data_IF_335777445384
#
_entry.id   IF_335777445384
#
_cell.length_a   1.000
_cell.length_b   1.000
_cell.length_c   1.000
_cell.angle_alpha   90.00
_cell.angle_beta   90.00
_cell.angle_gamma   90.00
#
_symmetry.space_group_name_H-M   'P 1'
#
loop_
_entity.id
_entity.type
_entity.pdbx_description
1 polymer ?
#
# COMPACT_ATOMS: atom_id res chain seq x y z
N UNK A 1 11.53 -11.89 15.60
CA UNK A 1 10.90 -10.79 15.46
C UNK A 1 9.73 -10.41 15.80
N UNK A 2 8.91 -10.51 16.85
CA UNK A 2 7.62 -9.86 16.31
C UNK A 2 7.06 -8.83 16.08
N UNK A 3 5.71 -8.57 15.12
CA UNK A 3 5.75 -7.46 14.72
C UNK A 3 4.04 -7.36 14.68
N UNK A 4 3.78 -8.20 16.27
CA UNK A 4 2.25 -7.47 16.24
C UNK A 4 1.60 -6.25 15.49
N UNK A 5 0.73 -5.98 14.82
CA UNK A 5 0.07 -5.04 14.28
C UNK A 5 -0.84 -5.11 15.24
N UNK A 6 -0.92 -4.12 16.71
CA UNK A 6 -1.47 -3.32 17.29
C UNK A 6 -1.68 -2.10 16.67
N UNK A 7 -2.93 -1.76 16.54
CA UNK A 7 -3.28 -0.28 16.05
C UNK A 7 -4.25 0.20 17.10
N UNK A 8 -3.63 0.09 18.56
CA UNK A 8 -3.81 0.12 19.86
C UNK A 8 -3.99 1.82 19.76
N UNK A 9 -3.19 2.23 19.40
CA UNK A 9 -3.41 3.72 19.50
C UNK A 9 -3.48 4.87 18.65
N UNK A 10 -4.48 4.07 17.65
CA UNK A 10 -4.68 4.78 16.23
C UNK A 10 -6.27 4.25 16.18
N UNK A 11 -7.13 5.26 15.24
CA UNK A 11 -8.34 5.10 14.51
C UNK A 11 -8.56 5.50 13.72
N UNK A 12 -8.94 4.78 12.52
CA UNK A 12 -8.96 4.95 11.21
C UNK A 12 -10.93 5.34 10.69
N UNK A 13 -10.40 6.19 9.83
CA UNK A 13 -11.47 7.02 9.25
C UNK A 13 -11.43 6.68 7.34
N UNK A 14 -12.48 5.99 7.22
CA UNK A 14 -12.62 5.63 5.50
C UNK A 14 -13.51 6.55 4.82
N UNK A 15 -12.55 7.25 3.35
CA UNK A 15 -13.34 8.52 3.37
C UNK A 15 -13.09 8.05 1.62
N UNK A 16 -14.03 9.20 0.98
CA UNK A 16 -13.84 9.07 -0.79
C UNK A 16 -13.22 10.28 -0.80
N UNK A 17 -12.35 10.70 -1.94
CA UNK A 17 -12.05 12.05 -2.00
C UNK A 17 -12.61 12.83 -2.03
N UNK A 18 -13.67 12.67 -3.04
CA UNK A 18 -14.57 13.66 -2.99
C UNK A 18 -15.85 14.45 -1.62
N UNK A 19 -15.52 13.88 -0.73
CA UNK A 19 -16.59 13.98 0.20
C UNK A 19 -15.03 14.63 1.09
N UNK A 20 -13.73 14.79 0.97
CA UNK A 20 -12.63 15.47 1.92
C UNK A 20 -13.11 16.61 2.27
N UNK A 21 -13.45 17.51 3.64
CA UNK A 21 -13.78 18.39 4.07
C UNK A 21 -11.83 19.39 4.07
N UNK A 22 -12.44 20.78 4.04
CA UNK A 22 -11.01 21.57 3.52
C UNK A 22 -10.27 21.67 4.83
N UNK A 23 -10.92 21.24 5.78
CA UNK A 23 -10.23 20.80 7.52
C UNK A 23 -9.52 19.65 7.13
N UNK A 24 -9.91 18.50 6.60
CA UNK A 24 -8.80 16.89 6.55
C UNK A 24 -8.23 17.66 4.90
N UNK A 25 -8.45 18.20 4.31
CA UNK A 25 -7.52 18.52 2.57
C UNK A 25 -6.40 18.85 3.28
N UNK A 26 -6.31 20.15 4.73
CA UNK A 26 -5.31 20.84 5.12
C UNK A 26 -4.74 19.47 6.08
N UNK A 27 -4.94 19.10 7.00
CA UNK A 27 -4.49 18.14 7.69
C UNK A 27 -3.77 17.22 6.89
N UNK A 28 -3.60 16.47 5.99
CA UNK A 28 -3.61 16.26 4.96
C UNK A 28 -2.66 16.44 4.08
N UNK A 29 -2.65 17.72 3.85
CA UNK A 29 -1.40 18.59 2.92
C UNK A 29 -0.20 18.71 3.89
N UNK A 30 -0.81 19.19 4.95
CA UNK A 30 0.75 19.20 6.17
C UNK A 30 1.43 18.03 6.27
N UNK A 31 0.50 16.78 6.29
CA UNK A 31 1.22 15.69 6.84
C UNK A 31 2.31 15.46 5.83
N UNK A 32 1.69 15.48 4.73
CA UNK A 32 2.34 14.87 3.51
C UNK A 32 3.54 15.95 3.26
N UNK A 33 3.90 17.20 3.50
CA UNK A 33 4.40 18.53 3.50
C UNK A 33 5.81 18.23 4.57
N UNK A 34 5.31 17.43 5.55
CA UNK A 34 6.22 17.38 6.72
C UNK A 34 7.73 16.35 6.19
N UNK A 35 7.13 15.51 5.01
CA UNK A 35 8.10 14.22 4.34
C UNK A 35 8.35 14.35 2.91
N UNK A 36 7.82 15.28 1.89
CA UNK A 36 7.75 15.60 0.75
C UNK A 36 7.30 17.13 0.25
N UNK A 37 8.77 17.83 -0.62
CA UNK A 37 8.55 19.16 -0.94
C UNK A 37 7.72 19.20 -2.32
N UNK A 38 6.07 18.86 -2.37
CA UNK A 38 5.07 19.34 -3.47
C UNK A 38 4.01 20.13 -2.51
N UNK A 39 3.52 20.88 -3.83
CA UNK A 39 2.82 22.21 -3.45
C UNK A 39 1.16 21.48 -3.16
N UNK A 40 0.54 22.07 -2.40
CA UNK A 40 -0.66 21.47 -2.25
C UNK A 40 -1.53 21.33 -3.03
N UNK A 41 -1.75 21.45 -3.92
CA UNK A 41 -2.46 21.67 -5.34
C UNK A 41 -2.11 19.96 -6.02
N UNK A 42 -0.91 20.20 -6.18
CA UNK A 42 -0.26 18.71 -6.80
C UNK A 42 -0.60 17.15 -5.50
N UNK A 43 -0.72 17.92 -4.31
CA UNK A 43 -1.08 16.65 -3.31
C UNK A 43 -2.55 16.57 -3.54
N UNK A 44 -3.66 17.26 -3.39
CA UNK A 44 -4.98 16.90 -3.45
C UNK A 44 -4.92 16.37 -4.63
N UNK A 45 -4.63 16.52 -6.50
CA UNK A 45 -4.99 16.42 -7.32
C UNK A 45 -4.88 15.30 -7.44
N UNK A 46 -3.36 14.78 -6.51
CA UNK A 46 -2.69 12.85 -7.11
C UNK A 46 -4.11 12.53 -5.92
N UNK A 47 -4.89 12.79 -5.28
CA UNK A 47 -5.96 12.00 -4.60
C UNK A 47 -6.80 11.73 -5.48
N UNK A 48 -7.53 12.60 -6.33
CA UNK A 48 -8.76 12.55 -6.86
C UNK A 48 -8.60 11.43 -7.49
N UNK A 49 -7.98 10.46 -8.17
CA UNK A 49 -8.53 9.37 -9.03
C UNK A 49 -8.35 7.99 -7.69
N UNK A 50 -8.46 8.19 -6.35
CA UNK A 50 -8.71 7.23 -5.51
C UNK A 50 -10.19 6.98 -4.83
N UNK A 51 -10.28 5.40 -5.30
CA UNK A 51 -11.20 5.01 -4.54
C UNK A 51 -11.84 5.11 -2.91
N UNK A 52 -10.77 4.80 -2.33
CA UNK A 52 -11.03 5.75 -0.88
C UNK A 52 -9.59 6.29 -0.59
N UNK A 53 -9.49 6.88 0.71
CA UNK A 53 -8.34 7.57 1.51
C UNK A 53 -8.56 6.76 3.04
N UNK A 54 -7.13 6.29 3.34
CA UNK A 54 -7.66 5.91 5.05
C UNK A 54 -6.96 7.07 5.91
N UNK A 55 -7.52 7.47 6.61
CA UNK A 55 -6.72 8.43 8.13
C UNK A 55 -6.53 7.96 8.92
N UNK A 56 -5.43 7.61 9.15
CA UNK A 56 -5.42 7.33 10.96
C UNK A 56 -5.14 8.41 11.65
N UNK A 57 -5.71 8.12 12.45
CA UNK A 57 -5.97 9.34 14.07
C UNK A 57 -5.29 8.99 15.12
N UNK A 58 -4.48 9.64 15.44
CA UNK A 58 -3.61 9.21 17.28
C UNK A 58 -4.91 9.30 18.01
N UNK A 59 -5.74 8.13 18.72
CA UNK A 59 -6.54 8.13 19.37
C UNK A 59 -6.63 9.11 20.88
N UNK A 60 -5.19 9.74 21.19
CA UNK A 60 -4.94 10.66 22.28
C UNK A 60 -5.22 12.22 21.98
N UNK A 61 -4.59 12.63 20.69
CA UNK A 61 -4.14 14.07 20.16
C UNK A 61 -5.34 14.13 19.49
N UNK A 62 -5.50 13.28 19.05
CA UNK A 62 -6.50 13.19 17.80
C UNK A 62 -5.85 13.88 16.18
N UNK A 63 -4.34 13.81 16.27
CA UNK A 63 -3.88 14.32 15.11
C UNK A 63 -3.76 13.07 13.99
N UNK A 64 -4.22 13.95 12.95
CA UNK A 64 -3.57 13.17 11.39
C UNK A 64 -2.14 12.04 11.70
N UNK A 65 -2.16 11.03 11.95
CA UNK A 65 -0.52 10.49 11.57
C UNK A 65 -0.21 9.52 10.86
N UNK A 66 -1.30 9.20 9.79
CA UNK A 66 -1.35 8.69 8.58
C UNK A 66 -2.04 8.78 7.09
N UNK A 67 -1.80 8.64 6.16
CA UNK A 67 -2.68 8.67 5.09
C UNK A 67 -2.43 7.28 4.14
N UNK A 68 -3.31 6.57 3.64
CA UNK A 68 -3.19 6.07 2.47
C UNK A 68 -4.12 5.71 1.60
N UNK A 69 -4.02 6.23 0.25
CA UNK A 69 -4.87 6.31 -1.18
C UNK A 69 -5.11 4.80 -0.96
N UNK A 70 -6.09 4.44 -1.95
CA UNK A 70 -6.65 3.32 -2.34
C UNK A 70 -7.54 3.42 -3.32
N UNK A 71 -6.59 2.52 -4.87
CA UNK A 71 -7.75 2.02 -5.78
C UNK A 71 -7.72 0.75 -6.18
N UNK A 72 -8.64 0.58 -6.69
CA UNK A 72 -9.24 -0.72 -7.38
C UNK A 72 -9.09 -0.55 -8.78
N UNK A 73 -7.97 -1.31 -9.40
CA UNK A 73 -8.16 -1.44 -10.97
C UNK A 73 -8.43 -2.70 -11.38
N UNK A 74 -8.86 -2.91 -12.04
CA UNK A 74 -9.76 -3.81 -12.42
C UNK A 74 -9.62 -4.24 -14.06
N UNK A 75 -8.99 -5.29 -14.83
CA UNK A 75 -9.08 -5.85 -16.00
C UNK A 75 -9.75 -6.97 -16.39
N UNK A 76 -10.02 -7.72 -17.30
CA UNK A 76 -10.70 -8.91 -17.51
C UNK A 76 -10.45 -9.82 -16.92
N UNK A 77 -8.96 -10.29 -16.37
CA UNK A 77 -8.87 -11.56 -16.29
C UNK A 77 -7.55 -11.35 -14.53
N UNK A 78 -7.93 -9.92 -14.39
CA UNK A 78 -6.94 -9.10 -13.11
C UNK A 78 -7.60 -8.52 -12.45
N UNK A 79 -7.51 -8.21 -11.41
CA UNK A 79 -7.80 -6.93 -10.48
C UNK A 79 -6.29 -6.59 -9.23
N UNK A 80 -6.30 -5.29 -9.24
CA UNK A 80 -4.98 -4.59 -8.93
C UNK A 80 -5.50 -3.64 -7.86
N UNK A 81 -4.57 -4.11 -6.76
CA UNK A 81 -5.03 -2.44 -5.44
C UNK A 81 -3.71 -1.94 -5.71
N UNK A 82 -3.74 -0.87 -5.90
CA UNK A 82 -3.22 0.44 -5.90
C UNK A 82 -2.92 1.03 -4.23
N UNK A 83 -1.32 1.10 -3.45
CA UNK A 83 -1.75 2.21 -2.56
C UNK A 83 -1.05 3.04 -2.72
N UNK A 84 -1.27 4.40 -3.02
CA UNK A 84 -0.65 5.64 -3.44
C UNK A 84 -0.81 6.77 -2.00
N UNK A 85 0.16 7.85 -2.48
CA UNK A 85 -0.47 9.03 -1.26
C UNK A 85 0.06 8.09 0.22
N UNK A 86 0.40 7.19 0.10
CA UNK A 86 0.86 6.83 1.54
C UNK A 86 2.30 7.59 2.33
N UNK A 87 1.51 8.24 3.42
CA UNK A 87 2.71 8.80 4.12
C UNK A 87 2.36 8.65 5.75
N UNK A 88 3.77 7.71 6.41
CA UNK A 88 2.97 7.36 8.14
C UNK A 88 4.17 8.18 8.72
N UNK A 89 3.39 9.33 9.98
CA UNK A 89 4.39 9.81 10.81
C UNK A 89 5.50 8.78 11.35
N UNK A 90 6.52 9.00 11.30
CA UNK A 90 7.88 8.22 11.78
C UNK A 90 7.73 7.75 13.36
N UNK A 91 7.13 8.62 13.95
CA UNK A 91 6.88 8.40 15.61
C UNK A 91 5.50 7.08 15.47
N UNK A 92 4.90 6.68 14.18
CA UNK A 92 3.59 5.78 14.58
C UNK A 92 4.26 5.20 13.30
N UNK A 93 5.21 4.29 12.69
CA UNK A 93 5.93 3.76 11.53
C UNK A 93 5.16 2.40 12.05
N UNK A 94 5.43 1.89 13.07
CA UNK A 94 5.15 0.52 13.46
C UNK A 94 4.13 0.37 14.17
N UNK A 95 3.05 1.39 14.00
CA UNK A 95 1.77 0.62 14.65
C UNK A 95 1.06 0.08 13.63
N UNK A 96 1.82 -0.39 12.23
CA UNK A 96 1.05 -1.11 11.44
C UNK A 96 -0.26 -0.90 10.44
N UNK A 97 -0.31 0.46 10.01
CA UNK A 97 -1.31 1.21 9.44
C UNK A 97 -0.99 0.40 7.87
N UNK A 98 -0.17 0.10 7.27
CA UNK A 98 0.28 -0.27 6.35
C UNK A 98 -0.30 -1.83 5.82
N UNK A 99 -0.04 -2.21 7.12
CA UNK A 99 -0.77 -3.65 7.05
C UNK A 99 -2.09 -4.12 7.17
N UNK A 100 -2.70 -2.94 8.39
CA UNK A 100 -3.82 -2.76 8.13
C UNK A 100 -4.92 -2.59 7.27
N UNK A 101 -4.62 -1.95 6.24
CA UNK A 101 -4.62 -1.25 4.99
C UNK A 101 -4.74 -2.19 4.09
N UNK A 102 -3.77 -3.07 3.72
CA UNK A 102 -3.26 -4.54 2.89
C UNK A 102 -4.56 -5.32 3.36
N UNK A 103 -3.92 -5.84 4.74
CA UNK A 103 -5.42 -6.68 4.64
C UNK A 103 -6.62 -6.41 4.57
N UNK A 104 -7.58 -5.19 5.06
CA UNK A 104 -8.27 -5.13 5.02
C UNK A 104 -9.12 -4.80 3.16
N UNK A 105 -7.96 -4.44 2.24
CA UNK A 105 -8.04 -4.08 0.80
C UNK A 105 -7.91 -5.63 0.22
N UNK A 106 -7.19 -6.38 0.54
CA UNK A 106 -6.90 -7.32 -0.09
C UNK A 106 -7.94 -8.72 0.13
N UNK A 107 -8.29 -8.65 1.59
CA UNK A 107 -9.15 -9.59 2.45
C UNK A 107 -10.99 -9.10 1.04
N UNK A 108 -11.01 -7.82 0.77
CA UNK A 108 -12.26 -7.35 0.12
C UNK A 108 -11.94 -7.81 -1.46
N UNK A 109 -10.69 -7.67 -2.12
CA UNK A 109 -10.20 -8.10 -3.57
C UNK A 109 -10.96 -9.44 -3.98
N UNK A 110 -10.40 -10.52 -2.46
CA UNK A 110 -10.53 -11.47 -2.98
C UNK A 110 -12.10 -12.12 -3.04
N UNK A 111 -12.82 -11.54 -2.17
CA UNK A 111 -14.25 -11.95 -1.68
C UNK A 111 -14.93 -10.86 -3.37
N UNK A 112 -15.19 -9.67 -3.86
CA UNK A 112 -15.55 -9.29 -4.72
C UNK A 112 -14.92 -9.96 -6.47
N UNK A 113 -13.72 -10.59 -6.04
CA UNK A 113 -13.07 -10.78 -7.69
C UNK A 113 -12.61 -12.27 -7.00
N UNK A 114 -13.20 -13.56 -7.21
CA UNK A 114 -12.68 -14.76 -6.61
C UNK A 114 -12.18 -15.41 -7.46
N UNK A 115 -11.78 -15.19 -8.72
CA UNK A 115 -11.56 -15.86 -10.18
C UNK A 115 -10.59 -15.27 -10.48
N UNK A 116 -10.34 -13.89 -10.41
CA UNK A 116 -9.05 -13.15 -11.06
C UNK A 116 -7.79 -13.60 -10.39
N UNK A 117 -6.59 -12.87 -11.24
CA UNK A 117 -5.50 -12.80 -10.97
C UNK A 117 -5.58 -11.47 -9.94
N UNK A 118 -4.64 -11.55 -8.38
CA UNK A 118 -4.50 -10.32 -8.05
C UNK A 118 -3.21 -10.01 -7.37
N UNK A 119 -3.17 -8.38 -7.40
CA UNK A 119 -1.77 -7.70 -7.28
C UNK A 119 -2.10 -6.73 -6.54
N UNK A 120 -0.70 -6.79 -5.92
CA UNK A 120 -0.81 -5.21 -4.57
C UNK A 120 0.23 -4.60 -5.71
N UNK A 121 0.11 -3.11 -5.63
CA UNK A 121 0.84 -2.22 -6.30
C UNK A 121 1.60 -0.57 -5.72
N UNK A 122 2.03 0.20 -6.12
CA UNK A 122 2.35 1.41 -5.52
C UNK A 122 3.66 1.51 -6.02
N UNK A 123 3.86 3.44 -6.13
CA UNK A 123 4.91 4.19 -6.13
C UNK A 123 5.86 3.75 -5.61
N UNK A 124 6.88 3.60 -5.42
CA UNK A 124 7.56 3.97 -4.32
C UNK A 124 8.70 4.82 -4.71
N UNK A 125 8.40 6.03 -3.83
CA UNK A 125 10.03 7.07 -4.07
C UNK A 125 11.02 6.84 -2.89
N UNK A 126 10.88 5.85 -2.62
CA UNK A 126 12.45 5.55 -1.39
C UNK A 126 12.63 3.82 -1.58
N UNK A 127 13.76 3.67 -1.62
CA UNK A 127 14.47 2.04 -1.19
C UNK A 127 13.26 1.58 0.32
N UNK A 128 13.33 2.12 1.05
CA UNK A 128 12.24 2.02 2.33
C UNK A 128 11.13 1.21 1.75
N UNK A 129 10.07 2.47 0.74
CA UNK A 129 8.76 1.13 0.36
C UNK A 129 9.09 0.71 -0.68
N UNK A 130 10.30 0.42 -1.55
CA UNK A 130 10.58 -0.56 -2.43
C UNK A 130 10.58 -1.61 -1.68
N UNK A 131 11.58 -1.84 -0.92
CA UNK A 131 11.85 -2.90 0.46
C UNK A 131 10.29 -3.98 0.96
N UNK A 132 8.87 -3.25 1.03
CA UNK A 132 8.23 -3.75 1.24
C UNK A 132 7.65 -4.87 -0.01
N UNK A 133 7.33 -3.99 -0.77
CA UNK A 133 7.37 -5.18 -2.04
C UNK A 133 8.44 -6.45 -2.44
N UNK A 134 9.86 -5.93 -2.05
CA UNK A 134 11.03 -6.83 -2.18
C UNK A 134 10.78 -7.69 -1.20
N UNK A 135 10.28 -8.31 -0.17
CA UNK A 135 9.84 -9.24 0.64
C UNK A 135 8.97 -10.40 -0.16
N UNK A 136 8.09 -9.42 -1.19
CA UNK A 136 6.93 -10.61 -1.07
C UNK A 136 6.96 -10.73 -2.88
N UNK A 137 8.00 -12.18 -2.30
CA UNK A 137 8.33 -12.73 -3.98
C UNK A 137 7.16 -13.51 -4.29
N UNK A 138 6.66 -13.38 -5.64
CA UNK A 138 7.53 -12.97 -6.72
C UNK A 138 7.26 -11.57 -6.89
N UNK A 139 8.14 -10.42 -6.97
CA UNK A 139 8.28 -9.19 -6.98
C UNK A 139 8.87 -8.27 -8.37
N UNK A 140 8.48 -7.50 -8.73
CA UNK A 140 8.24 -6.96 -10.23
C UNK A 140 8.95 -5.35 -9.49
N UNK A 141 9.94 -4.61 -9.97
CA UNK A 141 10.96 -4.88 -9.92
C UNK A 141 11.76 -6.11 -8.97
N UNK A 142 12.70 -6.71 -9.29
CA UNK A 142 13.64 -7.66 -8.52
C UNK A 142 15.54 -7.46 -9.10
N UNK A 143 15.98 -7.69 -8.26
CA UNK A 143 17.30 -7.54 -8.14
C UNK A 143 17.83 -8.93 -8.39
N UNK A 144 17.33 -9.53 -8.70
CA UNK A 144 17.41 -10.88 -9.29
C UNK A 144 17.34 -11.92 -10.76
N UNK A 145 16.12 -10.89 -11.06
CA UNK A 145 15.48 -11.55 -12.02
C UNK A 145 15.09 -10.29 -12.81
N UNK A 146 14.48 -10.17 -14.17
CA UNK A 146 14.30 -9.02 -15.42
C UNK A 146 12.88 -8.96 -15.28
N UNK A 147 11.75 -7.98 -14.76
CA UNK A 147 10.46 -8.14 -15.43
C UNK A 147 9.95 -8.50 -16.49
N UNK A 148 8.93 -10.05 -16.76
CA UNK A 148 8.77 -10.64 -17.65
C UNK A 148 7.40 -9.23 -18.66
N UNK A 149 7.81 -9.99 -19.68
CA UNK A 149 7.13 -8.80 -20.80
C UNK A 149 5.61 -8.64 -20.60
N UNK A 150 4.73 -9.77 -20.29
CA UNK A 150 3.46 -9.27 -20.00
C UNK A 150 3.33 -9.13 -18.37
N UNK A 151 4.27 -8.76 -17.57
CA UNK A 151 4.00 -8.26 -16.52
C UNK A 151 4.31 -6.76 -17.06
N UNK A 152 5.48 -6.51 -17.56
CA UNK A 152 5.85 -4.73 -18.13
C UNK A 152 4.22 -4.28 -18.70
N UNK A 153 3.66 -4.88 -19.71
CA UNK A 153 2.62 -4.66 -20.12
C UNK A 153 1.26 -4.53 -19.27
N UNK A 154 1.27 -5.45 -17.84
CA UNK A 154 0.72 -4.87 -16.93
C UNK A 154 0.53 -3.71 -16.07
N UNK A 155 1.81 -3.79 -15.95
CA UNK A 155 1.75 -2.26 -15.38
C UNK A 155 1.84 -1.23 -15.98
N UNK A 156 2.19 -0.65 -17.39
CA UNK A 156 1.97 0.07 -18.01
C UNK A 156 0.70 0.24 -18.03
N UNK A 157 -0.43 -0.73 -18.29
CA UNK A 157 -1.46 -0.63 -17.91
C UNK A 157 -2.58 0.12 -16.81
N UNK A 158 -1.77 -0.56 -15.78
CA UNK A 158 -2.25 -0.19 -14.23
C UNK A 158 -1.80 1.01 -13.90
N UNK A 159 -0.58 1.73 -14.43
CA UNK A 159 0.23 3.21 -14.60
C UNK A 159 -1.25 4.31 -15.02
N UNK A 160 -1.33 3.95 -16.25
CA UNK A 160 -2.63 4.35 -17.10
C UNK A 160 -3.79 4.85 -15.93
N UNK A 161 -4.50 3.74 -15.51
CA UNK A 161 -5.62 3.65 -14.98
C UNK A 161 -4.94 4.68 -13.59
N UNK A 162 -4.10 4.75 -13.08
CA UNK A 162 -3.78 5.10 -11.45
C UNK A 162 -3.22 7.02 -11.61
N UNK A 163 -3.52 7.45 -13.40
CA UNK A 163 -3.29 8.62 -13.93
C UNK A 163 -2.07 9.67 -13.73
N UNK A 164 -0.87 8.05 -14.45
CA UNK A 164 0.20 8.69 -14.60
C UNK A 164 0.47 8.29 -16.51
N UNK A 165 1.02 9.46 -16.62
CA UNK A 165 1.02 9.78 -18.18
C UNK A 165 2.45 9.66 -18.94
N UNK A 166 3.39 9.80 -17.67
CA UNK A 166 4.83 10.04 -18.01
C UNK A 166 5.39 9.52 -17.16
N UNK A 167 6.29 8.08 -17.74
CA UNK A 167 7.09 7.33 -17.04
C UNK A 167 8.18 6.85 -18.55
N UNK A 168 9.11 6.26 -17.51
CA UNK A 168 10.14 5.69 -18.16
C UNK A 168 10.48 4.11 -18.07
N UNK A 169 10.68 3.23 -19.33
CA UNK A 169 11.11 1.97 -19.24
C UNK A 169 12.65 1.40 -19.33
N UNK A 170 13.46 1.14 -18.21
CA UNK A 170 14.73 0.86 -17.93
C UNK A 170 14.66 -0.55 -17.58
N UNK A 171 15.60 -1.48 -18.02
CA UNK A 171 15.60 -2.87 -17.93
C UNK A 171 14.48 -3.68 -17.66
N UNK A 172 12.95 -3.57 -18.12
CA UNK A 172 11.62 -3.62 -17.97
C UNK A 172 11.03 -3.06 -16.62
N UNK A 173 11.83 -2.52 -15.60
CA UNK A 173 11.34 -1.64 -14.60
C UNK A 173 10.58 -0.54 -15.15
N UNK A 174 9.59 0.08 -14.81
CA UNK A 174 8.58 1.41 -14.72
C UNK A 174 8.84 2.26 -14.04
N UNK A 175 9.42 3.01 -14.40
CA UNK A 175 9.84 4.37 -13.58
C UNK A 175 8.41 5.83 -13.76
N UNK A 176 7.98 5.99 -13.01
CA UNK A 176 7.01 7.17 -13.32
C UNK A 176 8.01 8.20 -12.84
N UNK A 177 7.70 9.55 -13.89
CA UNK A 177 8.71 10.74 -14.24
C UNK A 177 6.92 12.22 -14.13
N UNK A 178 5.78 11.51 -13.82
CA UNK A 178 4.90 13.19 -13.50
C UNK A 178 5.00 13.88 -12.27
N UNK A 179 6.06 13.38 -11.07
CA UNK A 179 5.88 14.29 -10.24
C UNK A 179 7.57 15.33 -10.49
N UNK A 180 8.27 14.47 -11.42
CA UNK A 180 9.52 14.95 -11.56
C UNK A 180 9.40 16.33 -12.16
N UNK A 181 8.71 17.05 -13.04
CA UNK A 181 8.71 18.54 -13.22
C UNK A 181 7.90 19.32 -12.91
N UNK A 182 7.43 18.63 -11.11
CA UNK A 182 6.75 19.75 -10.38
C UNK A 182 7.52 19.78 -9.04
N UNK A 183 9.09 19.70 -9.03
CA UNK A 183 9.95 19.45 -7.99
C UNK A 183 11.23 20.45 -8.80
N UNK A 184 10.99 21.24 -7.49
CA UNK A 184 11.75 22.61 -7.90
C UNK A 184 13.38 22.22 -6.76
N UNK A 185 13.32 21.03 -5.88
CA UNK A 185 14.48 20.93 -5.34
C UNK A 185 14.38 19.61 -4.98
N UNK A 186 15.05 18.88 -3.67
CA UNK A 186 14.92 17.88 -3.52
C UNK A 186 13.44 17.23 -3.50
N UNK A 187 12.80 15.71 -3.84
CA UNK A 187 11.49 15.23 -3.42
C UNK A 187 11.27 15.03 -1.85
N UNK A 188 12.04 14.99 -1.30
CA UNK A 188 12.11 14.16 -0.18
C UNK A 188 12.86 15.53 1.12
N UNK A 189 12.29 15.41 2.07
CA UNK A 189 12.43 16.85 3.09
C UNK A 189 13.58 16.14 3.54
N UNK A 190 13.62 14.75 4.28
CA UNK A 190 14.52 14.43 5.23
C UNK A 190 15.06 13.47 4.30
N UNK A 191 16.72 13.24 3.97
CA UNK A 191 17.26 11.89 3.81
C UNK A 191 17.38 10.68 4.50
N UNK A 192 16.71 9.68 4.24
CA UNK A 192 16.82 8.00 5.17
C UNK A 192 18.19 8.23 5.09
N UNK A 193 18.53 7.09 6.73
CA UNK A 193 19.76 6.64 6.30
C UNK A 193 19.90 5.36 5.33
N UNK A 194 20.88 5.04 4.66
CA UNK A 194 21.35 3.90 3.61
C UNK A 194 20.58 2.80 4.26
N UNK A 195 19.96 2.26 3.18
CA UNK A 195 19.59 0.75 3.23
C UNK A 195 20.45 -0.79 2.53
N UNK A 196 19.99 -1.65 2.86
CA UNK A 196 20.64 -2.74 1.58
C UNK A 196 20.22 -2.86 0.58
N UNK A 197 18.41 -2.40 0.60
CA UNK A 197 17.81 -2.21 -1.04
C UNK A 197 18.08 -0.81 -1.60
N UNK A 198 18.96 0.33 -1.14
CA UNK A 198 19.36 1.31 -1.42
C UNK A 198 20.30 1.09 -2.80
N UNK A 199 21.13 0.41 -3.10
CA UNK A 199 21.79 0.73 -4.47
C UNK A 199 21.26 0.05 -5.27
N UNK A 200 20.05 -1.17 -4.82
CA UNK A 200 19.71 -1.75 -6.18
C UNK A 200 18.27 -0.36 -6.82
N UNK A 201 17.50 -0.09 -5.51
CA UNK A 201 16.66 1.32 -5.87
C UNK A 201 17.01 2.49 -6.50
N UNK A 202 18.61 3.25 -6.12
CA UNK A 202 19.70 4.31 -6.77
C UNK A 202 19.66 3.65 -8.11
N UNK A 203 19.83 2.71 -8.23
CA UNK A 203 20.55 1.35 -9.62
C UNK A 203 19.18 1.72 -10.75
N UNK A 204 18.65 1.18 -10.28
CA UNK A 204 16.86 1.17 -11.28
C UNK A 204 16.42 2.57 -11.59
N UNK A 205 16.58 3.92 -10.15
CA UNK A 205 16.24 5.11 -10.46
C UNK A 205 16.69 5.72 -9.98
N UNK A 206 17.57 6.30 -10.92
CA UNK A 206 19.21 7.64 -10.37
C UNK A 206 18.06 9.17 -10.13
N UNK A 207 17.40 8.99 -10.64
CA UNK A 207 16.22 10.15 -11.24
C UNK A 207 15.40 10.38 -9.21
N UNK A 208 15.51 9.56 -8.55
CA UNK A 208 14.71 9.48 -7.49
C UNK A 208 14.75 10.54 -6.34
N UNK A 209 15.99 11.34 -6.39
CA UNK A 209 15.86 12.68 -5.53
C UNK A 209 14.93 13.83 -6.38
N UNK A 210 15.11 13.69 -7.92
CA UNK A 210 14.19 14.60 -8.43
C UNK A 210 12.51 14.07 -8.18
N UNK A 211 12.14 13.09 -7.63
CA UNK A 211 10.95 12.67 -7.67
C UNK A 211 10.51 11.47 -8.60
N UNK A 212 11.48 10.74 -9.45
CA UNK A 212 10.82 10.00 -10.14
C UNK A 212 10.86 8.63 -9.27
N UNK A 213 9.33 7.80 -9.30
CA UNK A 213 9.22 6.76 -8.81
C UNK A 213 9.49 5.86 -9.71
N UNK A 214 9.84 4.29 -8.80
CA UNK A 214 9.69 3.22 -9.37
C UNK A 214 8.08 2.57 -9.17
N UNK A 215 7.48 1.99 -10.27
CA UNK A 215 6.01 1.46 -9.89
C UNK A 215 6.20 -0.22 -10.01
N UNK A 216 5.87 -0.54 -8.62
CA UNK A 216 5.97 -2.15 -8.37
C UNK A 216 5.04 -2.42 -8.28
N UNK A 217 4.67 -4.23 -8.42
CA UNK A 217 4.01 -4.87 -9.06
C UNK A 217 3.98 -6.57 -7.92
N UNK A 218 3.18 -6.88 -7.09
CA UNK A 218 3.72 -8.08 -6.35
C UNK A 218 2.02 -8.95 -6.73
N UNK A 219 2.21 -10.08 -7.22
CA UNK A 219 1.08 -10.90 -7.21
C UNK A 219 1.04 -11.60 -5.81
N UNK A 220 -0.58 -11.68 -5.09
CA UNK A 220 -0.82 -11.83 -3.99
C UNK A 220 -1.80 -13.41 -4.38
N UNK A 221 -1.97 -14.57 -3.65
CA UNK A 221 -2.39 -15.58 -3.47
C UNK A 221 -3.35 -14.86 -2.27
N UNK A 222 -4.10 -15.87 -2.16
CA UNK A 222 -5.61 -15.72 -0.89
C UNK A 222 -4.54 -16.34 -0.13
N UNK A 223 -3.84 -17.38 0.25
CA UNK A 223 -2.96 -17.74 1.33
C UNK A 223 -2.06 -16.71 1.90
N UNK A 224 -1.24 -15.91 1.49
CA UNK A 224 -0.54 -15.06 1.28
C UNK A 224 -1.38 -14.10 2.21
N UNK A 225 -2.62 -13.71 1.56
CA UNK A 225 -3.59 -12.80 2.16
C UNK A 225 -4.20 -13.13 3.21
N UNK A 226 -3.83 -14.40 3.54
CA UNK A 226 -4.68 -14.80 4.91
C UNK A 226 -3.80 -14.70 6.00
N UNK A 227 -2.63 -14.82 5.32
CA UNK A 227 -1.23 -14.59 6.45
C UNK A 227 -1.11 -12.95 7.25
N UNK A 228 -1.29 -12.31 5.95
CA UNK A 228 -0.87 -10.93 6.75
C UNK A 228 -2.79 -10.25 7.14
N UNK A 229 -3.99 -11.09 6.58
CA UNK A 229 -4.98 -10.66 7.55
C UNK A 229 -4.94 -11.39 9.22
N UNK A 230 -4.43 -12.76 9.21
CA UNK A 230 -4.23 -13.30 10.35
C UNK A 230 -3.32 -12.55 11.43
N UNK A 231 -2.38 -12.31 11.08
CA UNK A 231 -1.35 -11.76 11.56
C UNK A 231 -1.61 -10.10 11.75
N UNK A 232 -2.17 -8.83 11.29
CA UNK A 232 -2.66 -7.53 11.21
C UNK A 232 -3.79 -7.88 12.46
N UNK A 233 -4.81 -9.06 12.14
CA UNK A 233 -6.20 -9.15 13.47
C UNK A 233 -5.59 -9.89 14.48
N UNK A 234 -4.38 -10.43 14.90
CA UNK A 234 -3.74 -11.30 15.87
C UNK A 234 -4.64 -11.31 17.06
N UNK A 235 -4.26 -9.70 17.23
CA UNK A 235 -4.67 -9.83 18.74
C UNK A 235 -6.23 -9.71 19.06
N UNK A 236 -7.12 -9.43 17.97
CA UNK A 236 -8.78 -9.52 18.11
C UNK A 236 -8.65 -10.80 17.81
N UNK A 237 -8.21 -12.16 17.16
CA UNK A 237 -8.46 -13.45 16.57
C UNK A 237 -8.30 -14.38 18.35
N UNK A 238 -6.91 -13.51 18.67
CA UNK A 238 -7.07 -14.52 19.70
C UNK A 238 -7.94 -14.78 21.12
N UNK A 239 -8.91 -13.55 21.37
CA UNK A 239 -10.07 -13.13 21.76
C UNK A 239 -11.13 -14.29 21.34
N UNK A 240 -10.66 -14.92 20.14
CA UNK A 240 -11.90 -16.26 19.96
C UNK A 240 -11.36 -16.79 19.27
N UNK A 241 -10.87 -18.32 20.62
CA UNK A 241 -9.93 -19.36 20.19
C UNK A 241 -10.50 -20.30 19.10
N UNK A 242 -11.75 -20.54 19.48
CA UNK A 242 -11.81 -21.58 18.33
C UNK A 242 -11.95 -21.01 16.60
N UNK A 243 -11.93 -19.93 16.34
CA UNK A 243 -12.08 -19.71 15.08
C UNK A 243 -10.05 -19.42 15.03
N UNK A 244 -9.88 -19.00 15.78
CA UNK A 244 -8.42 -18.90 15.59
C UNK A 244 -7.44 -20.34 15.20
N UNK A 245 -8.12 -21.32 16.24
CA UNK A 245 -7.37 -22.46 15.90
C UNK A 245 -7.45 -23.23 14.57
N UNK A 246 -8.91 -22.92 13.83
CA UNK A 246 -9.81 -23.49 12.35
C UNK A 246 -8.82 -22.77 11.80
N UNK A 247 -9.01 -21.33 11.76
CA UNK A 247 -7.69 -20.75 10.75
C UNK A 247 -6.18 -21.43 10.75
N UNK A 248 -5.60 -21.35 11.99
CA UNK A 248 -4.34 -21.78 11.76
C UNK A 248 -4.60 -23.03 11.20
N UNK A 249 -5.03 -24.17 11.54
CA UNK A 249 -4.86 -25.37 10.73
C UNK A 249 -5.23 -25.69 9.59
N UNK A 250 -6.51 -24.67 8.77
CA UNK A 250 -6.92 -24.91 7.06
C UNK A 250 -6.19 -24.17 6.71
N UNK A 251 -5.50 -23.10 6.79
CA UNK A 251 -5.12 -21.96 5.91
C UNK A 251 -4.55 -22.26 4.84
N UNK A 252 -3.62 -23.67 4.72
CA UNK A 252 -3.04 -23.73 3.88
C UNK A 252 -3.63 -24.82 2.72
N UNK A 253 -4.93 -25.77 3.53
CA UNK A 253 -5.49 -26.62 2.47
C UNK A 253 -6.76 -26.19 2.05
N UNK A 254 -7.79 -25.14 3.10
CA UNK A 254 -8.67 -24.86 2.73
C UNK A 254 -8.69 -22.90 3.01
N UNK A 255 -8.24 -22.41 1.90
CA UNK A 255 -7.65 -21.14 2.16
C UNK A 255 -9.47 -20.41 1.87
N UNK A 256 -10.08 -20.46 1.02
CA UNK A 256 -11.47 -19.74 0.88
C UNK A 256 -12.32 -20.26 2.42
N UNK A 257 -12.41 -21.41 2.96
CA UNK A 257 -12.81 -21.55 3.94
C UNK A 257 -12.83 -20.89 5.25
N UNK A 258 -10.78 -20.55 5.10
CA UNK A 258 -10.50 -20.00 6.36
C UNK A 258 -10.88 -18.07 6.07
N UNK A 259 -11.39 -17.73 4.86
CA UNK A 259 -11.54 -16.32 4.68
C UNK A 259 -12.87 -16.25 4.90
N UNK A 260 -13.70 -17.05 4.85
CA UNK A 260 -15.12 -16.84 5.60
C UNK A 260 -14.94 -16.72 6.77
N UNK A 261 -14.07 -17.51 7.65
CA UNK A 261 -14.40 -17.66 9.20
C UNK A 261 -13.85 -16.48 9.87
N UNK A 262 -12.66 -15.82 8.56
CA UNK A 262 -11.89 -14.32 8.73
C UNK A 262 -13.19 -13.43 9.21
N UNK A 263 -13.99 -13.36 7.54
CA UNK A 263 -14.76 -12.15 7.90
C UNK A 263 -16.04 -12.58 8.90
N UNK A 264 -16.49 -13.77 9.43
CA UNK A 264 -17.33 -13.81 10.92
C UNK A 264 -17.10 -13.63 11.59
N UNK A 265 -15.64 -13.08 11.84
CA UNK A 265 -14.87 -13.12 13.27
C UNK A 265 -14.66 -11.64 12.76
N UNK A 266 -14.78 -10.80 11.77
CA UNK A 266 -14.37 -9.07 11.34
C UNK A 266 -15.80 -8.46 12.53
N UNK A 267 -16.96 -9.32 11.14
CA UNK A 267 -18.13 -8.98 11.60
C UNK A 267 -18.51 -8.70 12.53
N UNK A 268 -18.26 -10.22 13.34
CA UNK A 268 -18.81 -10.26 14.73
C UNK A 268 -18.08 -9.28 15.79
N UNK A 269 -16.58 -8.72 15.59
CA UNK A 269 -16.17 -8.18 16.61
C UNK A 269 -15.72 -6.79 16.05
N UNK A 270 -16.80 -6.46 15.50
CA UNK A 270 -16.79 -5.30 14.84
C UNK A 270 -15.14 -4.50 14.30
N UNK A 271 -14.77 -5.13 13.81
CA UNK A 271 -13.06 -4.71 13.61
C UNK A 271 -13.03 -3.87 12.32
N UNK A 272 -13.71 -3.81 11.46
CA UNK A 272 -13.76 -2.67 10.14
C UNK A 272 -14.80 -1.94 10.58
#
# INVERSE_FOLDING_TARGET
MSFGVNVKNLYVKTIKPRHLTDSQKQELVALHQQQINLDAQTILDYLLPRDYLLFYYHKKSHHLVATIGVQIINFKKTAIIYFGNVVVDPSCAHEGCISHASAKYIFRLFLKYPFKRKYCSGLASSSGSLVYSLKHKPSWPNPDEETPEDITQLMIKALHEIGVDSYRVEQGNLIATNLANKITKEFHVKQKPPTAAESFFKRINPGAEQGEQVFFLNPFTLTNALDLAIHALHGHLIKSPRFYRRIKKYKQEKPFFCLIILGICIVKNKIW
#
